data_IF_774821307397
#
_entry.id   IF_774821307397
#
_cell.length_a   1.000
_cell.length_b   1.000
_cell.length_c   1.000
_cell.angle_alpha   90.00
_cell.angle_beta   90.00
_cell.angle_gamma   90.00
#
_symmetry.space_group_name_H-M   'P 1'
#
loop_
_entity.id
_entity.type
_entity.pdbx_description
1 polymer ?
#
# COMPACT_ATOMS: atom_id res chain seq x y z
N UNK A 1 12.52 5.26 -13.05
CA UNK A 1 14.02 5.76 -13.28
C UNK A 1 15.24 4.40 -13.26
N UNK A 2 15.67 4.49 -14.21
CA UNK A 2 16.99 3.27 -14.80
C UNK A 2 18.25 3.61 -13.95
N UNK A 3 18.70 2.40 -13.11
CA UNK A 3 19.58 2.14 -12.34
C UNK A 3 20.61 0.86 -12.90
N UNK A 4 22.08 1.32 -12.39
CA UNK A 4 23.11 0.20 -12.95
C UNK A 4 23.11 -0.62 -11.71
N UNK A 5 23.25 -1.56 -11.47
CA UNK A 5 24.03 -2.56 -10.84
C UNK A 5 25.48 -2.61 -10.90
N UNK A 6 26.56 -3.65 -9.94
CA UNK A 6 27.29 -3.38 -10.04
C UNK A 6 28.18 -4.32 -11.00
N UNK A 7 27.84 -4.83 -11.84
CA UNK A 7 27.82 -5.24 -13.10
C UNK A 7 27.82 -4.45 -14.02
N UNK A 8 26.76 -3.09 -14.01
CA UNK A 8 26.38 -2.52 -15.07
C UNK A 8 25.43 -2.75 -15.60
N UNK A 9 24.79 -3.30 -15.27
CA UNK A 9 23.39 -3.82 -16.35
C UNK A 9 22.56 -3.18 -15.34
N UNK A 10 21.12 -2.31 -16.65
CA UNK A 10 20.38 -1.70 -16.38
C UNK A 10 19.32 -2.07 -15.55
N UNK A 11 18.86 -1.63 -14.97
CA UNK A 11 17.54 -1.97 -14.36
C UNK A 11 16.49 -0.76 -13.94
N UNK A 12 15.04 -1.28 -14.09
CA UNK A 12 14.18 -0.30 -13.06
C UNK A 12 13.95 -0.69 -12.06
N UNK A 13 13.63 0.93 -11.20
CA UNK A 13 12.60 0.36 -9.70
C UNK A 13 11.80 0.87 -9.86
N UNK A 14 10.67 0.67 -9.02
CA UNK A 14 9.59 0.90 -9.39
C UNK A 14 8.36 0.65 -8.04
N UNK A 15 7.74 1.48 -7.42
CA UNK A 15 6.85 1.51 -5.97
C UNK A 15 5.37 1.35 -6.59
N UNK A 16 4.54 0.29 -6.65
CA UNK A 16 3.53 -0.04 -6.66
C UNK A 16 2.39 0.18 -5.56
N UNK A 17 1.83 0.44 -5.45
CA UNK A 17 0.40 0.93 -4.41
C UNK A 17 -0.34 -0.05 -4.57
N UNK A 18 -0.41 -0.84 -3.46
CA UNK A 18 -1.28 -2.35 -4.10
C UNK A 18 -2.63 -1.98 -2.55
N UNK A 19 -3.66 -2.34 -2.88
CA UNK A 19 -4.78 -2.23 -1.79
C UNK A 19 -5.70 -3.66 -1.82
N UNK A 20 -5.84 -4.39 -0.34
CA UNK A 20 -6.47 -5.71 -0.40
C UNK A 20 -8.29 -5.79 -0.53
N UNK A 21 -8.57 -4.58 -0.92
CA UNK A 21 -9.67 -4.63 -1.13
C UNK A 21 -10.26 -5.66 -2.13
N UNK A 22 -11.37 -6.68 -1.74
CA UNK A 22 -11.72 -7.82 -2.32
C UNK A 22 -10.50 -8.05 -3.47
N UNK A 23 -9.28 -8.42 -2.64
CA UNK A 23 -8.44 -9.15 -3.11
C UNK A 23 -7.13 -8.05 -3.42
N UNK A 24 -6.19 -8.31 -3.86
CA UNK A 24 -4.80 -7.49 -4.57
C UNK A 24 -5.64 -6.81 -5.77
N UNK A 25 -5.22 -5.23 -5.83
CA UNK A 25 -5.73 -4.72 -6.32
C UNK A 25 -4.66 -3.55 -6.36
N UNK A 26 -4.23 -3.32 -7.56
CA UNK A 26 -3.11 -2.27 -8.15
C UNK A 26 -3.63 -0.51 -8.31
N UNK A 27 -3.33 0.05 -7.42
CA UNK A 27 -3.77 1.24 -6.95
C UNK A 27 -2.85 2.45 -7.97
N UNK A 28 -1.93 2.20 -8.27
CA UNK A 28 -1.08 3.30 -9.02
C UNK A 28 -0.01 2.69 -9.03
N UNK A 29 1.26 3.43 -9.62
CA UNK A 29 2.69 2.69 -10.01
C UNK A 29 3.81 3.95 -10.40
N UNK A 30 4.63 3.87 -9.46
CA UNK A 30 5.73 4.88 -8.75
C UNK A 30 6.87 4.97 -9.57
N UNK A 31 7.64 5.79 -10.20
CA UNK A 31 9.11 5.65 -10.47
C UNK A 31 10.41 6.30 -8.71
N UNK A 32 8.86 6.79 -7.99
CA UNK A 32 9.41 7.54 -6.55
C UNK A 32 8.83 7.24 -5.60
N UNK A 33 9.81 6.59 -4.51
CA UNK A 33 8.93 6.15 -3.16
C UNK A 33 7.97 7.03 -2.95
N UNK A 34 8.22 8.53 -2.47
CA UNK A 34 7.33 9.48 -2.20
C UNK A 34 6.52 9.56 -2.76
N UNK A 35 6.41 10.22 -4.21
CA UNK A 35 4.92 9.95 -4.65
C UNK A 35 3.99 8.48 -4.66
N UNK A 36 4.52 7.52 -4.24
CA UNK A 36 3.56 6.35 -3.88
C UNK A 36 3.17 6.41 -2.83
N UNK A 37 3.58 7.18 -1.74
CA UNK A 37 3.53 7.42 0.00
C UNK A 37 2.52 8.41 -0.35
N UNK A 38 2.67 9.31 -0.95
CA UNK A 38 2.39 10.31 -1.19
C UNK A 38 0.34 10.02 -2.00
N UNK A 39 0.72 9.21 -3.03
CA UNK A 39 -0.80 8.59 -3.35
C UNK A 39 -1.44 8.02 -2.44
N UNK A 40 -0.80 7.67 -1.58
CA UNK A 40 -1.58 6.36 -0.18
C UNK A 40 -2.53 7.46 0.56
N UNK A 41 -1.51 8.64 0.78
CA UNK A 41 -2.08 9.69 1.76
C UNK A 41 -3.53 10.17 1.14
N UNK A 42 -3.34 10.73 -0.46
CA UNK A 42 -4.46 11.02 -0.85
C UNK A 42 -5.68 9.85 -1.41
N UNK A 43 -5.52 8.98 -1.33
CA UNK A 43 -6.30 7.94 -1.41
C UNK A 43 -6.78 7.65 -0.04
N UNK A 44 -6.35 7.58 1.06
CA UNK A 44 -6.96 7.70 2.36
C UNK A 44 -7.53 8.48 2.33
N UNK A 45 -7.42 9.93 2.34
CA UNK A 45 -8.07 11.33 2.31
C UNK A 45 -9.44 10.74 1.45
N UNK A 46 -9.62 10.70 0.39
CA UNK A 46 -10.69 10.57 -0.42
C UNK A 46 -11.17 9.76 0.42
N UNK A 47 -10.98 8.72 0.93
CA UNK A 47 -12.23 7.05 1.36
C UNK A 47 -12.43 7.71 2.69
N UNK A 48 -11.66 8.69 3.59
CA UNK A 48 -12.53 9.23 4.82
C UNK A 48 -13.40 10.10 4.66
N UNK A 49 -13.51 10.82 3.40
CA UNK A 49 -14.73 11.78 3.35
C UNK A 49 -15.74 10.95 2.76
N UNK A 50 -15.69 9.80 2.69
CA UNK A 50 -17.08 8.88 2.97
C UNK A 50 -17.66 8.77 4.04
N UNK A 51 -16.96 8.66 4.97
CA UNK A 51 -17.54 8.27 6.23
C UNK A 51 -17.59 9.76 7.01
N UNK A 52 -18.60 10.73 6.75
CA UNK A 52 -18.63 11.72 7.31
C UNK A 52 -20.03 12.00 8.19
N UNK A 53 -20.60 11.08 7.35
CA UNK A 53 -22.25 11.18 8.21
C UNK A 53 -22.21 11.03 10.22
N UNK A 54 -23.51 11.15 10.31
CA UNK A 54 -23.70 10.39 12.21
C UNK A 54 -23.39 9.53 12.06
N UNK A 55 -22.43 8.60 12.62
CA UNK A 55 -22.49 7.03 13.34
C UNK A 55 -21.57 6.65 12.35
N UNK A 56 -21.17 7.07 11.45
CA UNK A 56 -20.18 6.77 10.64
C UNK A 56 -18.64 7.30 11.13
N UNK A 57 -17.35 6.28 11.14
CA UNK A 57 -16.10 6.89 11.59
C UNK A 57 -14.71 5.96 11.09
N UNK A 58 -13.87 6.36 10.86
CA UNK A 58 -12.66 6.20 9.79
C UNK A 58 -11.48 6.64 10.70
N UNK A 59 -10.86 5.25 10.94
CA UNK A 59 -9.35 5.68 11.36
C UNK A 59 -8.28 4.86 10.53
N UNK A 60 -7.13 5.41 10.61
CA UNK A 60 -5.83 5.59 10.10
C UNK A 60 -5.01 4.66 11.02
N UNK A 61 -4.58 3.62 10.68
CA UNK A 61 -3.66 2.73 11.57
C UNK A 61 -2.19 3.96 11.51
N UNK A 62 -0.95 3.14 12.69
CA UNK A 62 0.25 3.96 12.23
C UNK A 62 0.75 2.85 10.85
N UNK A 63 1.73 3.09 10.13
CA UNK A 63 2.41 3.52 9.12
C UNK A 63 3.76 2.07 9.82
N UNK A 64 3.34 0.94 8.83
CA UNK A 64 4.38 -0.04 9.26
C UNK A 64 5.49 0.07 7.99
N UNK A 65 7.28 0.40 8.31
CA UNK A 65 8.10 0.30 7.36
C UNK A 65 8.94 -0.85 7.69
N UNK A 66 9.33 -0.91 6.08
CA UNK A 66 10.46 -2.31 6.07
C UNK A 66 11.28 -2.07 5.20
N UNK A 67 12.17 -2.92 4.53
CA UNK A 67 13.09 -1.94 3.60
C UNK A 67 12.77 -1.97 2.58
N UNK A 68 12.14 -2.43 1.86
CA UNK A 68 11.25 -2.07 0.59
C UNK A 68 9.88 -1.54 -0.01
N UNK A 69 9.64 -1.12 1.17
CA UNK A 69 8.13 -0.40 1.36
C UNK A 69 7.61 0.06 2.44
N UNK A 70 6.46 -0.13 2.62
CA UNK A 70 5.55 0.28 3.52
C UNK A 70 4.05 -0.21 3.52
N UNK A 71 3.18 -0.22 4.73
CA UNK A 71 2.03 -1.07 4.92
C UNK A 71 1.27 -0.05 6.04
N UNK A 72 -0.07 0.28 5.56
CA UNK A 72 -1.09 1.22 6.47
C UNK A 72 -2.23 0.18 6.06
N UNK A 73 -2.94 0.10 7.86
CA UNK A 73 -3.70 -0.27 7.78
C UNK A 73 -5.01 0.56 8.58
N UNK A 74 -6.83 0.57 7.95
CA UNK A 74 -7.52 1.60 8.26
C UNK A 74 -8.50 0.85 8.67
N UNK A 75 -8.86 1.16 9.74
CA UNK A 75 -10.40 0.71 9.69
C UNK A 75 -11.85 1.95 9.67
N UNK A 76 -13.20 1.44 9.16
CA UNK A 76 -13.95 2.08 9.04
C UNK A 76 -15.23 1.54 9.28
N UNK A 77 -16.29 2.30 9.42
CA UNK A 77 -17.47 1.59 9.54
C UNK A 77 -18.66 2.82 9.05
N UNK A 78 -19.65 2.57 8.54
CA UNK A 78 -20.63 3.32 7.94
C UNK A 78 -21.79 3.32 8.64
N UNK A 79 -22.69 3.92 9.29
CA UNK A 79 -23.48 3.71 10.33
C UNK A 79 -24.72 3.26 9.73
N UNK A 80 -24.65 2.32 8.41
CA UNK A 80 -25.78 0.91 7.93
C UNK A 80 -25.09 -0.18 8.47
N UNK A 81 -23.82 -0.06 8.69
CA UNK A 81 -23.23 -1.79 8.68
C UNK A 81 -22.77 -1.76 10.75
N UNK A 82 -22.78 -3.31 10.50
CA UNK A 82 -22.93 -3.30 12.05
C UNK A 82 -21.78 -3.90 12.18
N UNK A 83 -20.45 -3.70 11.75
CA UNK A 83 -19.48 -4.53 12.26
C UNK A 83 -18.54 -3.38 11.44
N UNK A 84 -17.37 -3.03 11.96
CA UNK A 84 -16.00 -2.38 10.96
C UNK A 84 -15.88 -3.13 10.35
N UNK A 85 -15.04 -2.44 9.17
CA UNK A 85 -13.92 -3.15 7.92
C UNK A 85 -12.87 -2.80 8.15
N UNK A 86 -11.83 -3.45 7.64
CA UNK A 86 -10.43 -3.30 7.62
C UNK A 86 -9.64 -3.63 6.12
N UNK A 87 -9.02 -2.13 6.03
CA UNK A 87 -8.52 -2.70 4.82
C UNK A 87 -6.73 -2.56 4.47
N UNK A 88 -6.08 -2.53 4.00
CA UNK A 88 -4.54 -2.60 3.92
C UNK A 88 -4.34 -2.22 2.42
N UNK A 89 -3.43 -1.10 2.84
CA UNK A 89 -2.65 -0.13 1.45
C UNK A 89 -1.40 -0.46 1.35
N UNK A 90 -1.13 -0.92 0.68
CA UNK A 90 0.80 -1.50 0.49
C UNK A 90 1.60 -0.16 -0.41
N UNK A 91 3.09 -0.31 0.13
CA UNK A 91 3.55 0.25 -1.17
C UNK A 91 5.14 -0.68 -1.36
N UNK A 92 4.53 -1.31 -2.21
CA UNK A 92 6.06 -2.76 -2.44
C UNK A 92 6.65 -2.22 -3.70
N UNK A 93 8.33 -2.36 -3.52
CA UNK A 93 9.26 -1.74 -4.72
C UNK A 93 9.36 -3.17 -5.57
N UNK A 94 9.04 -2.68 -6.95
CA UNK A 94 9.20 -3.75 -8.18
C UNK A 94 10.48 -3.23 -9.01
N UNK A 95 11.54 -4.55 -9.12
CA UNK A 95 12.60 -4.35 -9.62
C UNK A 95 12.56 -5.40 -10.79
N UNK A 96 12.71 -4.61 -12.16
CA UNK A 96 13.13 -5.65 -12.86
C UNK A 96 14.00 -6.96 -13.00
N UNK A 97 15.05 -6.81 -12.03
CA UNK A 97 15.87 -7.68 -11.64
C UNK A 97 15.04 -8.81 -10.91
N UNK A 98 13.46 -8.71 -10.26
CA UNK A 98 12.78 -9.58 -9.64
C UNK A 98 11.56 -9.63 -10.50
N UNK A 99 11.26 -10.85 -11.00
CA UNK A 99 10.00 -10.85 -11.97
C UNK A 99 8.74 -10.37 -11.03
N UNK A 100 8.79 -11.04 -9.98
CA UNK A 100 7.73 -10.93 -8.94
C UNK A 100 7.90 -10.01 -7.76
N UNK A 101 6.55 -9.84 -7.63
CA UNK A 101 6.25 -8.46 -6.49
C UNK A 101 6.22 -9.35 -5.20
N UNK A 102 6.58 -8.88 -4.46
CA UNK A 102 6.82 -9.33 -2.87
C UNK A 102 6.18 -8.92 -1.98
N UNK A 103 5.78 -9.52 -1.20
CA UNK A 103 4.38 -9.26 -0.36
C UNK A 103 5.79 -8.56 1.02
N UNK A 104 4.73 -7.61 1.85
CA UNK A 104 5.42 -7.16 3.25
C UNK A 104 6.01 -8.21 3.87
N UNK A 105 6.83 -8.24 4.57
CA UNK A 105 7.71 -9.18 5.24
C UNK A 105 6.20 -10.03 6.56
N UNK A 106 5.30 -9.04 6.87
CA UNK A 106 4.17 -9.97 7.83
C UNK A 106 3.72 -11.17 6.85
N UNK A 107 3.53 -10.91 5.76
CA UNK A 107 3.14 -12.42 5.05
C UNK A 107 4.24 -13.42 5.00
N UNK A 108 5.77 -13.78 5.22
CA UNK A 108 6.48 -14.13 5.18
C UNK A 108 6.65 -14.77 6.86
N UNK A 109 6.07 -14.08 7.83
CA UNK A 109 6.24 -14.72 9.09
C UNK A 109 5.07 -15.29 9.21
N UNK A 110 3.95 -15.24 8.36
CA UNK A 110 2.80 -15.82 8.59
C UNK A 110 2.86 -17.79 7.93
N UNK A 111 4.01 -17.33 7.06
CA UNK A 111 4.36 -18.93 6.63
C UNK A 111 5.00 -19.96 7.04
N UNK A 112 5.64 -19.32 8.08
CA UNK A 112 6.73 -19.76 9.40
C UNK A 112 5.94 -20.99 10.34
#
# INVERSE_FOLDING_TARGET
MIYHDHNGQAYYRQYVVVTDIDGLLISGIFDDYEKAVGHVMVCLWEFSESYKEEGDWFKIGEPEYYDEGMYITIKFQSHYWEKPHEETYFVLEYDTRKPELDKPKESKKVTK
#
